data_IF_480276696428
#
_entry.id   IF_480276696428
#
_cell.length_a   1.000
_cell.length_b   1.000
_cell.length_c   1.000
_cell.angle_alpha   90.00
_cell.angle_beta   90.00
_cell.angle_gamma   90.00
#
_symmetry.space_group_name_H-M   'P 1'
#
loop_
_entity.id
_entity.type
_entity.pdbx_description
1 polymer ?
#
# COMPACT_ATOMS: atom_id res chain seq x y z
N UNK A 1 8.12 -2.96 14.41
CA UNK A 1 7.47 -3.93 14.01
C UNK A 1 8.77 -5.23 14.13
N UNK A 2 8.43 -6.75 14.29
CA UNK A 2 9.62 -7.56 14.15
C UNK A 2 9.64 -8.05 12.86
N UNK A 3 10.88 -8.51 12.37
CA UNK A 3 11.27 -8.56 10.85
C UNK A 3 10.75 -9.59 10.10
N UNK A 4 9.93 -10.47 10.94
CA UNK A 4 8.69 -11.58 10.22
C UNK A 4 7.58 -10.54 10.21
N UNK A 5 6.64 -10.10 10.84
CA UNK A 5 6.07 -9.24 10.31
C UNK A 5 5.88 -8.24 9.14
N UNK A 6 7.20 -8.05 9.32
CA UNK A 6 8.42 -6.72 8.18
C UNK A 6 7.95 -7.46 6.57
N UNK A 7 8.55 -8.80 6.82
CA UNK A 7 8.48 -9.91 5.64
C UNK A 7 7.16 -10.65 4.77
N UNK A 8 6.06 -10.41 6.04
CA UNK A 8 4.29 -10.54 5.51
C UNK A 8 4.15 -9.37 4.77
N UNK A 9 4.61 -8.31 5.57
CA UNK A 9 3.61 -6.67 5.06
C UNK A 9 4.51 -6.41 3.61
N UNK A 10 5.80 -6.87 3.19
CA UNK A 10 6.43 -6.92 1.86
C UNK A 10 5.18 -7.97 1.29
N UNK A 11 5.17 -9.22 1.20
CA UNK A 11 4.59 -10.14 0.59
C UNK A 11 3.29 -9.66 0.59
N UNK A 12 2.77 -9.01 1.13
CA UNK A 12 1.12 -8.60 0.94
C UNK A 12 0.98 -6.64 0.45
N UNK A 13 2.09 -6.13 0.38
CA UNK A 13 2.10 -5.22 -1.14
C UNK A 13 2.54 -5.72 -2.45
N UNK A 14 3.11 -6.36 -2.04
CA UNK A 14 3.55 -7.29 -3.62
C UNK A 14 1.96 -7.82 -4.14
N UNK A 15 0.90 -8.47 -3.26
CA UNK A 15 0.36 -8.60 -3.51
C UNK A 15 -1.19 -8.35 -4.15
N UNK A 16 -0.86 -6.68 -3.35
CA UNK A 16 -1.75 -5.57 -3.92
C UNK A 16 -1.86 -4.98 -4.65
N UNK A 17 -0.36 -4.98 -5.28
CA UNK A 17 0.26 -4.30 -6.00
C UNK A 17 1.23 -5.33 -6.97
N UNK A 18 0.95 -6.13 -7.60
CA UNK A 18 1.61 -6.91 -8.12
C UNK A 18 2.65 -6.41 -9.04
N UNK A 19 2.48 -4.54 -9.93
CA UNK A 19 3.21 -4.16 -10.58
C UNK A 19 4.55 -3.61 -10.01
N UNK A 20 4.35 -3.27 -8.55
CA UNK A 20 5.56 -2.92 -7.91
C UNK A 20 6.72 -4.79 -7.10
N UNK A 21 7.56 -4.25 -8.41
CA UNK A 21 8.52 -5.17 -8.46
C UNK A 21 9.57 -4.98 -7.48
N UNK A 22 10.44 -5.97 -7.07
CA UNK A 22 11.81 -5.74 -6.03
C UNK A 22 12.66 -5.15 -7.03
N UNK A 23 12.19 -4.48 -8.31
CA UNK A 23 13.87 -4.12 -9.18
C UNK A 23 13.17 -2.74 -9.11
N UNK A 24 11.85 -2.68 -8.92
CA UNK A 24 11.58 -0.91 -9.20
C UNK A 24 11.53 -0.42 -7.78
N UNK A 25 10.81 -1.16 -6.86
CA UNK A 25 10.86 -0.44 -5.67
C UNK A 25 11.45 -2.08 -4.53
N UNK A 26 12.49 -1.72 -3.90
CA UNK A 26 13.36 -2.89 -3.33
C UNK A 26 12.63 -3.09 -1.85
N UNK A 27 12.94 -4.39 -1.56
CA UNK A 27 12.23 -5.02 -0.01
C UNK A 27 12.39 -4.24 1.03
N UNK A 28 13.71 -3.79 0.84
CA UNK A 28 13.98 -2.85 1.71
C UNK A 28 13.57 -1.59 2.26
N UNK A 29 12.94 -0.52 0.88
CA UNK A 29 12.28 0.29 0.92
C UNK A 29 10.75 0.36 1.16
N UNK A 30 10.31 -1.26 0.90
CA UNK A 30 8.89 -1.77 0.82
C UNK A 30 8.58 -1.91 2.46
N UNK A 31 9.45 -2.14 3.18
CA UNK A 31 9.85 -2.44 4.80
C UNK A 31 9.83 -1.33 5.58
N UNK A 32 10.58 0.05 5.48
CA UNK A 32 10.81 1.39 5.67
C UNK A 32 9.11 1.99 5.37
N UNK A 33 8.39 1.92 4.20
CA UNK A 33 6.98 2.35 4.06
C UNK A 33 6.15 1.31 4.58
N UNK A 34 6.41 0.49 5.11
CA UNK A 34 5.16 -0.82 6.24
C UNK A 34 5.60 0.33 7.03
N UNK A 35 6.69 0.02 7.96
CA UNK A 35 7.05 0.70 9.50
C UNK A 35 6.09 2.01 9.71
N UNK A 36 6.66 3.34 8.37
CA UNK A 36 5.97 4.29 8.57
C UNK A 36 4.25 4.33 8.43
N UNK A 37 3.68 3.28 7.42
CA UNK A 37 2.37 3.00 7.61
C UNK A 37 1.57 2.47 8.74
N UNK A 38 2.53 1.16 9.67
CA UNK A 38 2.46 1.40 10.95
C UNK A 38 2.15 2.17 11.82
N UNK A 39 3.04 2.89 11.84
CA UNK A 39 3.04 4.14 12.83
C UNK A 39 2.27 5.22 12.52
N UNK A 40 1.48 5.17 11.14
CA UNK A 40 0.30 6.22 11.16
C UNK A 40 -0.54 5.32 11.56
N UNK A 41 -1.20 3.76 10.84
CA UNK A 41 -2.43 3.65 11.16
C UNK A 41 -2.04 2.96 13.08
N UNK A 42 -1.46 3.50 13.89
CA UNK A 42 -1.31 3.11 15.31
C UNK A 42 -2.01 4.30 15.59
N UNK A 43 -1.22 5.29 15.29
CA UNK A 43 -1.83 6.51 15.57
C UNK A 43 -3.29 6.93 15.46
N UNK A 44 -3.54 6.58 14.19
CA UNK A 44 -5.12 6.55 13.99
C UNK A 44 -6.11 6.01 14.29
N UNK A 45 -5.52 4.74 15.27
CA UNK A 45 -6.38 4.13 16.35
C UNK A 45 -6.38 2.84 16.01
N UNK A 46 -6.20 2.30 15.14
CA UNK A 46 -6.65 0.98 14.50
C UNK A 46 -5.68 -0.18 15.51
N UNK A 47 -6.24 -0.69 15.99
CA UNK A 47 -6.03 -2.25 16.93
C UNK A 47 -6.35 -3.63 15.80
N UNK A 48 -5.35 -4.49 16.58
CA UNK A 48 -5.25 -5.91 16.63
C UNK A 48 -5.13 -6.51 14.68
N UNK A 49 -6.19 -7.14 14.36
CA UNK A 49 -6.17 -7.99 12.82
C UNK A 49 -6.19 -6.65 11.86
N UNK A 50 -6.93 -5.85 12.43
CA UNK A 50 -7.42 -4.53 12.06
C UNK A 50 -6.25 -3.48 11.34
N UNK A 51 -5.43 -3.03 12.29
CA UNK A 51 -4.20 -3.06 12.32
C UNK A 51 -3.57 -2.89 11.35
N UNK A 52 -3.00 -4.54 11.12
CA UNK A 52 -2.25 -5.16 9.68
C UNK A 52 -2.99 -4.79 8.65
N UNK A 53 -4.06 -5.04 8.64
CA UNK A 53 -4.95 -4.56 7.05
C UNK A 53 -4.68 -3.13 6.41
N UNK A 54 -4.74 -1.88 7.74
CA UNK A 54 -4.69 -0.60 7.43
C UNK A 54 -3.22 -0.11 7.51
N UNK A 55 -2.54 -1.25 8.16
CA UNK A 55 -0.75 -0.74 7.77
C UNK A 55 -0.59 -1.39 6.48
N UNK A 56 -1.10 -2.67 5.34
CA UNK A 56 -1.21 -3.06 4.67
C UNK A 56 -1.44 -2.11 3.01
N UNK A 57 -3.00 -1.34 3.31
CA UNK A 57 -3.09 -0.68 2.05
C UNK A 57 -2.48 0.77 1.94
N UNK A 58 -1.98 1.34 3.54
CA UNK A 58 -1.17 2.29 3.54
C UNK A 58 -0.13 2.41 3.21
N UNK A 59 0.76 1.05 3.39
CA UNK A 59 2.31 0.70 2.84
C UNK A 59 1.67 0.46 1.16
N UNK A 60 1.49 -0.12 1.14
CA UNK A 60 0.95 -0.36 -0.78
C UNK A 60 0.49 1.35 -1.09
N UNK A 61 -0.05 2.32 -0.78
CA UNK A 61 -0.08 3.84 -0.88
C UNK A 61 1.31 4.34 -1.17
N UNK A 62 2.47 4.13 -0.01
CA UNK A 62 3.21 4.68 -0.31
C UNK A 62 4.28 4.22 -0.96
N UNK A 63 4.46 2.98 -1.04
CA UNK A 63 5.37 2.08 -2.30
C UNK A 63 4.79 2.73 -3.70
N UNK A 64 3.58 2.47 -4.09
CA UNK A 64 2.99 3.37 -5.09
C UNK A 64 3.60 4.26 -5.81
N UNK A 65 3.50 5.52 -4.25
CA UNK A 65 3.79 7.10 -5.14
C UNK A 65 5.69 7.06 -5.13
N UNK A 66 6.40 6.21 -4.74
CA UNK A 66 7.23 6.16 -4.71
C UNK A 66 8.33 5.42 -5.95
N UNK A 67 7.45 4.57 -6.61
CA UNK A 67 7.49 4.20 -8.05
C UNK A 67 7.09 4.73 -8.97
N UNK A 68 5.55 5.93 -8.94
CA UNK A 68 5.59 6.79 -9.51
C UNK A 68 6.21 8.14 -9.66
N UNK A 69 7.12 8.27 -8.85
CA UNK A 69 8.15 9.03 -9.19
C UNK A 69 9.66 8.65 -9.48
N UNK A 70 9.74 7.73 -9.49
CA UNK A 70 10.48 7.08 -10.30
C UNK A 70 10.62 7.23 -11.96
N UNK A 71 9.42 7.11 -12.17
CA UNK A 71 9.01 7.24 -13.68
C UNK A 71 9.44 8.41 -14.61
N UNK A 72 9.85 9.60 -13.35
CA UNK A 72 10.90 10.50 -14.71
C UNK A 72 12.22 10.17 -15.03
N UNK A 73 12.54 9.07 -14.51
CA UNK A 73 13.97 8.33 -15.73
C UNK A 73 13.70 6.89 -16.31
N UNK A 74 12.73 6.65 -16.54
CA UNK A 74 12.02 5.21 -16.87
C UNK A 74 11.15 5.87 -18.70
N UNK A 75 10.53 7.38 -18.26
CA UNK A 75 9.50 6.90 -19.53
C UNK A 75 10.43 7.55 -20.85
N UNK A 76 11.93 7.25 -20.89
CA UNK A 76 11.45 7.57 -22.80
C UNK A 76 11.63 5.51 -23.18
N UNK A 77 11.20 4.95 -22.19
CA UNK A 77 11.68 3.60 -22.96
C UNK A 77 10.11 2.79 -23.38
N UNK A 78 9.26 4.00 -23.28
CA UNK A 78 7.64 3.02 -23.73
C UNK A 78 7.52 3.75 -25.00
N UNK A 79 7.79 3.98 -26.08
CA UNK A 79 6.92 3.51 -27.67
C UNK A 79 7.24 2.55 -28.00
N UNK A 80 5.52 1.90 -28.65
CA UNK A 80 5.18 1.38 -28.81
C UNK A 80 3.93 -0.03 -27.45
N UNK A 81 3.06 0.26 -27.49
CA UNK A 81 1.46 -1.16 -27.19
C UNK A 81 1.42 -1.85 -26.08
N UNK A 82 1.14 -1.18 -24.97
CA UNK A 82 -0.52 -1.46 -24.52
C UNK A 82 -1.54 -0.80 -23.77
N UNK A 83 -2.16 0.17 -24.90
CA UNK A 83 -3.51 0.90 -23.68
C UNK A 83 -4.42 -0.28 -23.66
N UNK A 84 -4.12 -0.59 -22.06
CA UNK A 84 -5.63 -1.34 -21.57
C UNK A 84 -5.48 -0.77 -19.89
N UNK A 85 -6.20 0.65 -20.29
CA UNK A 85 -6.86 0.72 -19.19
C UNK A 85 -6.30 1.43 -17.71
N UNK A 86 -5.27 2.06 -18.00
CA UNK A 86 -4.56 2.84 -16.60
C UNK A 86 -5.05 4.28 -16.76
N UNK A 87 -6.50 4.04 -16.34
CA UNK A 87 -7.11 5.28 -16.32
C UNK A 87 -7.47 5.89 -14.59
N UNK A 88 -6.73 6.15 -14.08
CA UNK A 88 -6.31 7.34 -12.57
C UNK A 88 -5.66 6.45 -12.12
N UNK A 89 -3.58 7.48 -12.24
CA UNK A 89 -2.98 7.87 -11.49
C UNK A 89 -2.51 6.71 -10.10
N UNK A 90 -2.45 4.94 -10.28
CA UNK A 90 -1.73 4.04 -9.49
C UNK A 90 -2.15 4.55 -7.94
N UNK A 91 -2.62 5.25 -7.42
CA UNK A 91 -2.42 5.60 -6.06
C UNK A 91 -3.53 5.43 -5.28
N UNK A 92 -4.40 5.91 -5.70
CA UNK A 92 -5.87 6.36 -4.95
C UNK A 92 -6.85 5.14 -4.80
N UNK A 93 -6.83 4.34 -5.50
CA UNK A 93 -7.57 2.65 -4.54
C UNK A 93 -7.14 1.99 -3.49
N UNK A 94 -5.50 2.04 -3.36
CA UNK A 94 -4.88 2.02 -1.88
C UNK A 94 -5.57 2.95 -0.62
N UNK A 95 -5.24 4.25 -1.25
CA UNK A 95 -5.82 5.22 -0.18
C UNK A 95 -7.09 5.24 0.18
N UNK A 96 -8.05 4.74 -0.64
CA UNK A 96 -9.56 5.11 -0.93
C UNK A 96 -9.72 4.28 0.35
N UNK A 97 -9.52 2.77 0.43
CA UNK A 97 -9.52 1.48 1.14
C UNK A 97 -9.39 1.99 2.66
N UNK A 98 -7.81 2.52 2.56
CA UNK A 98 -7.31 3.08 4.09
C UNK A 98 -8.15 4.13 4.78
N UNK A 99 -8.67 5.11 3.89
CA UNK A 99 -9.40 5.83 4.50
C UNK A 99 -11.17 5.41 4.65
N UNK A 100 -11.14 4.58 3.69
CA UNK A 100 -12.57 3.35 4.49
C UNK A 100 -12.54 3.04 5.39
N UNK A 101 -11.74 2.31 6.10
CA UNK A 101 -11.28 1.79 7.20
C UNK A 101 -11.12 2.39 8.43
N UNK A 102 -10.93 3.69 8.06
CA UNK A 102 -10.56 4.83 9.29
C UNK A 102 -11.98 5.48 9.56
N UNK A 103 -12.76 5.33 8.30
CA UNK A 103 -14.41 6.02 8.67
C UNK A 103 -15.00 4.60 9.30
N UNK A 104 -14.58 3.49 9.44
CA UNK A 104 -15.63 2.50 9.92
C UNK A 104 -15.06 2.71 11.35
N UNK A 105 -13.66 3.05 11.57
CA UNK A 105 -13.16 3.37 12.99
C UNK A 105 -13.49 4.43 13.72
N UNK A 106 -13.56 5.40 13.16
CA UNK A 106 -14.11 6.57 13.68
C UNK A 106 -16.14 6.76 14.27
N UNK A 107 -16.37 5.87 13.06
CA UNK A 107 -18.34 6.05 13.34
C UNK A 107 -18.58 5.13 14.63
N UNK A 108 -18.09 4.24 15.17
CA UNK A 108 -18.24 3.13 16.24
C UNK A 108 -19.03 1.98 15.52
N UNK A 109 -18.57 0.70 15.14
CA UNK A 109 -19.09 -0.04 15.45
C UNK A 109 -19.86 -0.34 14.17
N UNK A 110 -18.95 -1.04 12.97
CA UNK A 110 -19.58 -2.50 12.46
C UNK A 110 -18.20 -3.64 11.99
N UNK A 111 -18.23 -4.65 13.49
CA UNK A 111 -17.47 -5.61 12.49
C UNK A 111 -17.64 -6.17 11.28
N UNK A 112 -16.21 -5.94 10.83
CA UNK A 112 -15.80 -5.91 9.31
C UNK A 112 -15.94 -7.44 9.46
N UNK A 113 -17.02 -7.94 9.11
CA UNK A 113 -17.50 -9.39 8.87
C UNK A 113 -16.83 -9.43 7.32
N UNK A 114 -15.50 -10.70 7.56
CA UNK A 114 -14.68 -10.95 6.32
C UNK A 114 -15.62 -12.61 5.64
N UNK A 115 -16.52 -12.20 5.11
CA UNK A 115 -17.20 -13.53 4.79
C UNK A 115 -16.08 -14.58 3.71
#
# INVERSE_FOLDING_TARGET
MDDTALAAMVARVRRNAPQLTADEVPDDDVKAYAEDAFIQATADGFKDGVLTIATGWLATHFAAMAFNKNDNVSKQKADVLEQDFFDRGGSDDYLAEYLRLKDDLGDGATTIKFY
#
